data_IF_852150174301
#
_entry.id   IF_852150174301
#
_cell.length_a   1.000
_cell.length_b   1.000
_cell.length_c   1.000
_cell.angle_alpha   90.00
_cell.angle_beta   90.00
_cell.angle_gamma   90.00
#
_symmetry.space_group_name_H-M   'P 1'
#
loop_
_entity.id
_entity.type
_entity.pdbx_description
1 polymer ?
#
# COMPACT_ATOMS: atom_id res chain seq x y z
N UNK A 1 -36.25 33.70 -1.56
CA UNK A 1 -35.46 34.18 -0.46
C UNK A 1 -34.38 33.35 -0.98
N UNK A 2 -33.33 34.33 -0.21
CA UNK A 2 -32.01 34.18 -0.55
C UNK A 2 -31.84 32.95 0.39
N UNK A 3 -30.56 31.70 -0.18
CA UNK A 3 -30.50 30.28 0.71
C UNK A 3 -28.84 31.17 1.36
N UNK A 4 -29.05 31.24 3.16
CA UNK A 4 -27.63 31.11 3.39
C UNK A 4 -27.05 30.10 3.33
N UNK A 5 -26.18 29.99 2.95
CA UNK A 5 -24.78 28.64 3.09
C UNK A 5 -24.02 28.69 3.77
N UNK A 6 -24.52 27.80 4.75
CA UNK A 6 -22.77 27.95 5.83
C UNK A 6 -22.09 27.03 5.44
N UNK A 7 -20.74 27.36 5.53
CA UNK A 7 -19.53 26.18 5.35
C UNK A 7 -19.27 25.60 6.64
N UNK A 8 -18.89 24.69 7.20
CA UNK A 8 -18.51 23.91 8.37
C UNK A 8 -17.14 23.49 8.11
N UNK A 9 -16.31 23.53 9.01
CA UNK A 9 -15.03 23.23 9.45
C UNK A 9 -15.10 21.80 9.14
N UNK A 10 -14.06 22.07 8.11
CA UNK A 10 -13.72 19.83 7.55
C UNK A 10 -13.00 19.31 8.99
N UNK A 11 -12.70 19.75 10.23
CA UNK A 11 -11.96 19.38 11.59
C UNK A 11 -13.08 19.05 12.43
N UNK A 12 -14.12 20.01 12.36
CA UNK A 12 -14.16 20.03 13.92
C UNK A 12 -16.04 20.31 13.57
N UNK A 13 -16.49 20.73 12.44
CA UNK A 13 -17.70 21.03 12.32
C UNK A 13 -18.85 22.15 12.24
N UNK A 14 -17.66 23.11 12.76
CA UNK A 14 -17.79 24.62 13.66
C UNK A 14 -18.34 25.51 12.04
N UNK A 15 -19.67 26.14 12.33
CA UNK A 15 -19.55 27.42 10.93
C UNK A 15 -18.07 28.01 11.21
N UNK A 16 -17.88 27.70 9.52
CA UNK A 16 -16.32 28.76 9.11
C UNK A 16 -17.01 30.13 8.59
N UNK A 17 -16.49 31.14 9.27
CA UNK A 17 -16.46 32.68 8.94
C UNK A 17 -15.32 33.18 8.53
N UNK A 18 -15.39 34.34 7.58
CA UNK A 18 -14.87 34.69 6.78
C UNK A 18 -14.64 34.33 4.86
N UNK A 19 -13.47 34.28 4.21
CA UNK A 19 -13.57 34.17 3.13
C UNK A 19 -14.33 32.56 2.87
N UNK A 20 -14.81 32.90 1.47
CA UNK A 20 -15.31 31.95 0.56
C UNK A 20 -14.29 30.74 0.67
N UNK A 21 -13.23 30.51 0.47
CA UNK A 21 -12.28 29.44 0.09
C UNK A 21 -11.87 29.10 1.91
N UNK A 22 -12.27 29.65 2.66
CA UNK A 22 -12.13 29.27 3.87
C UNK A 22 -12.37 27.62 4.53
N UNK A 23 -11.58 26.68 4.64
CA UNK A 23 -12.41 25.28 4.73
C UNK A 23 -12.51 25.13 6.43
N UNK A 24 -11.72 26.00 7.22
CA UNK A 24 -11.12 25.23 8.49
C UNK A 24 -11.13 26.96 9.33
N UNK A 25 -12.36 26.57 10.54
CA UNK A 25 -12.29 27.54 11.15
C UNK A 25 -11.41 28.60 11.99
N UNK A 26 -10.30 27.49 12.47
CA UNK A 26 -8.23 28.28 12.69
C UNK A 26 -7.49 27.71 12.25
N UNK A 27 -6.28 28.03 12.64
CA UNK A 27 -5.37 27.27 11.60
C UNK A 27 -4.89 25.51 13.08
N UNK A 28 -5.43 25.76 14.23
CA UNK A 28 -5.24 24.65 14.78
C UNK A 28 -5.97 23.26 13.99
N UNK A 29 -7.52 23.25 13.45
CA UNK A 29 -7.99 22.78 13.24
C UNK A 29 -7.84 21.95 11.37
N UNK A 30 -6.77 23.56 11.11
CA UNK A 30 -6.43 23.21 9.68
C UNK A 30 -5.09 22.03 9.85
N UNK A 31 -4.35 22.06 10.97
CA UNK A 31 -3.13 21.34 10.96
C UNK A 31 -3.29 19.89 11.61
N UNK A 32 -4.66 20.28 12.63
CA UNK A 32 -4.83 18.56 13.10
C UNK A 32 -5.68 17.55 12.05
N UNK A 33 -6.34 18.46 10.80
CA UNK A 33 -6.83 18.14 9.66
C UNK A 33 -5.53 17.37 8.98
N UNK A 34 -4.94 18.26 8.68
CA UNK A 34 -3.75 17.61 8.05
C UNK A 34 -3.09 16.67 8.69
N UNK A 35 -2.50 16.85 9.71
CA UNK A 35 -1.58 15.93 10.32
C UNK A 35 -2.44 14.17 10.48
N UNK A 36 -3.83 14.20 10.33
CA UNK A 36 -4.42 13.01 10.04
C UNK A 36 -4.15 12.16 8.50
N UNK A 37 -5.12 13.15 8.10
CA UNK A 37 -4.43 12.71 6.50
C UNK A 37 -2.67 12.24 6.22
N UNK A 38 -2.34 13.22 6.58
CA UNK A 38 -0.70 12.64 6.48
C UNK A 38 -0.06 11.23 7.35
N UNK A 39 -1.16 10.48 8.37
CA UNK A 39 -0.95 9.86 9.10
C UNK A 39 -1.44 8.67 8.47
N UNK A 40 -2.75 8.77 8.28
CA UNK A 40 -3.53 7.82 7.42
C UNK A 40 -2.76 7.65 6.13
N UNK A 41 -2.03 8.62 5.19
CA UNK A 41 -1.39 8.16 4.03
C UNK A 41 0.12 7.38 4.72
N UNK A 42 0.66 7.82 5.51
CA UNK A 42 2.07 7.40 6.19
C UNK A 42 1.69 5.70 6.38
N UNK A 43 0.51 5.48 7.29
CA UNK A 43 0.04 3.86 7.93
C UNK A 43 -0.04 3.29 6.56
N UNK A 44 -0.47 3.62 5.19
CA UNK A 44 -1.29 2.82 4.43
C UNK A 44 0.35 2.45 3.47
N UNK A 45 1.17 2.92 3.42
CA UNK A 45 2.84 3.01 2.97
C UNK A 45 3.41 2.47 3.30
N UNK A 46 3.47 2.33 4.76
CA UNK A 46 4.48 1.28 5.92
C UNK A 46 3.69 -0.11 6.05
N UNK A 47 1.89 0.02 5.63
CA UNK A 47 1.54 -1.48 5.38
C UNK A 47 2.31 -1.95 4.49
N UNK A 48 1.89 -1.48 3.17
CA UNK A 48 2.55 -2.22 1.87
C UNK A 48 4.05 -2.29 1.77
N UNK A 49 4.84 -1.38 2.49
CA UNK A 49 6.14 -2.01 2.30
C UNK A 49 6.79 -3.08 3.45
N UNK A 50 5.63 -3.39 4.96
CA UNK A 50 5.98 -4.23 5.43
C UNK A 50 5.62 -5.38 4.86
N UNK A 51 4.57 -5.18 3.99
CA UNK A 51 4.22 -6.47 3.10
C UNK A 51 5.25 -7.26 2.35
N UNK A 52 5.73 -5.94 1.11
CA UNK A 52 6.49 -6.42 0.40
C UNK A 52 8.27 -6.87 1.21
N UNK A 53 8.34 -6.68 2.46
CA UNK A 53 9.70 -6.79 2.69
C UNK A 53 9.75 -8.40 3.00
N UNK A 54 8.49 -9.11 3.73
CA UNK A 54 7.62 -9.90 4.06
C UNK A 54 8.10 -10.99 3.05
N UNK A 55 7.06 -10.15 2.07
CA UNK A 55 7.29 -11.34 0.41
C UNK A 55 8.71 -11.47 0.51
N UNK A 56 9.37 -10.64 0.62
CA UNK A 56 10.85 -10.91 0.14
C UNK A 56 11.77 -11.88 1.43
N UNK A 57 11.26 -11.87 2.35
CA UNK A 57 12.00 -12.91 3.49
C UNK A 57 11.79 -13.97 3.11
N UNK A 58 10.23 -13.82 2.69
CA UNK A 58 9.46 -15.50 2.65
C UNK A 58 10.45 -16.01 0.94
N UNK A 59 10.64 -15.40 0.34
CA UNK A 59 11.08 -15.56 -0.73
C UNK A 59 12.45 -16.20 -0.49
N UNK A 60 12.95 -15.23 0.06
CA UNK A 60 14.99 -16.28 0.95
C UNK A 60 14.77 -17.03 1.36
N UNK A 61 13.36 -17.12 2.42
CA UNK A 61 13.74 -18.41 3.24
C UNK A 61 14.15 -19.76 2.20
N UNK A 62 12.76 -19.15 1.08
CA UNK A 62 12.27 -20.69 0.50
C UNK A 62 13.22 -20.96 -0.68
N UNK A 63 14.11 -20.10 -0.83
CA UNK A 63 15.21 -19.93 -1.92
C UNK A 63 16.22 -20.81 -1.21
N UNK A 64 16.73 -19.89 -0.25
CA UNK A 64 17.80 -20.51 0.61
C UNK A 64 19.16 -20.44 -0.17
N UNK A 65 19.68 -21.32 -0.28
CA UNK A 65 21.28 -20.95 -1.19
C UNK A 65 21.40 -21.10 -2.65
N UNK A 66 20.17 -21.64 -3.01
CA UNK A 66 19.64 -21.71 -4.59
C UNK A 66 18.90 -20.90 -5.43
N UNK A 67 19.18 -20.73 -6.90
CA UNK A 67 19.25 -20.13 -7.48
C UNK A 67 17.61 -20.35 -7.89
N UNK A 68 17.50 -21.43 -8.15
CA UNK A 68 15.71 -21.86 -8.23
C UNK A 68 15.21 -22.34 -7.51
N UNK A 69 14.40 -22.51 -7.20
CA UNK A 69 13.22 -23.65 -6.58
C UNK A 69 11.95 -23.38 -6.43
N UNK A 70 11.17 -24.64 -6.25
CA UNK A 70 9.89 -24.82 -6.93
C UNK A 70 9.28 -24.90 -5.32
N UNK A 71 8.15 -24.51 -5.24
CA UNK A 71 7.72 -24.38 -3.92
C UNK A 71 5.64 -23.91 -4.06
N UNK A 72 5.39 -24.89 -3.15
CA UNK A 72 3.63 -24.66 -3.58
C UNK A 72 2.84 -23.56 -3.18
N UNK A 73 2.02 -22.64 -3.58
CA UNK A 73 1.32 -21.44 -3.14
C UNK A 73 1.05 -21.94 -1.85
N UNK A 74 -0.06 -22.78 -1.36
CA UNK A 74 -0.40 -23.15 0.13
C UNK A 74 0.97 -23.07 1.16
N UNK A 75 1.92 -23.16 0.59
CA UNK A 75 3.22 -23.01 1.63
C UNK A 75 3.69 -21.16 1.52
N UNK A 76 3.58 -20.76 0.62
CA UNK A 76 3.83 -19.31 0.55
C UNK A 76 2.68 -18.48 1.48
N UNK A 77 1.48 -18.98 1.41
CA UNK A 77 0.36 -18.08 1.96
C UNK A 77 0.69 -18.69 3.36
N UNK A 78 1.05 -20.20 4.01
CA UNK A 78 0.79 -20.45 5.37
C UNK A 78 1.90 -19.61 5.70
N UNK A 79 2.93 -19.16 5.52
CA UNK A 79 4.05 -18.28 5.22
C UNK A 79 3.36 -16.63 5.76
N UNK A 80 2.63 -16.33 5.24
CA UNK A 80 2.34 -14.98 5.27
C UNK A 80 2.66 -14.17 3.60
N UNK A 81 2.89 -14.87 3.29
CA UNK A 81 2.94 -14.47 1.68
C UNK A 81 1.38 -13.55 0.87
N UNK A 82 1.88 -12.23 0.35
CA UNK A 82 0.66 -11.36 -0.03
C UNK A 82 1.24 -11.61 -1.62
N UNK A 83 0.10 -12.62 -2.32
CA UNK A 83 0.40 -12.15 -3.97
C UNK A 83 0.46 -10.83 -4.43
N UNK A 84 -1.11 -10.03 -3.78
CA UNK A 84 -1.02 -8.81 -4.35
C UNK A 84 -0.09 -7.80 -4.68
N UNK A 85 0.85 -8.35 -4.03
CA UNK A 85 2.48 -7.10 -3.78
C UNK A 85 3.45 -7.53 -4.14
N UNK A 86 3.79 -6.54 -5.42
CA UNK A 86 5.31 -6.77 -6.06
C UNK A 86 5.55 -4.92 -6.27
N UNK A 87 7.73 -5.40 -6.04
CA UNK A 87 7.89 -4.20 -6.19
C UNK A 87 7.58 -3.79 -8.32
N UNK A 88 8.06 -4.56 -8.79
CA UNK A 88 8.07 -4.95 -10.02
C UNK A 88 7.82 -6.18 -11.28
N UNK A 89 7.83 -6.50 -12.07
CA UNK A 89 7.57 -7.47 -12.67
C UNK A 89 8.22 -7.35 -14.27
N UNK A 90 8.19 -8.46 -15.02
CA UNK A 90 9.82 -9.03 -16.02
C UNK A 90 8.35 -9.77 -16.95
N UNK A 91 8.26 -9.72 -17.75
CA UNK A 91 7.76 -10.31 -19.63
C UNK A 91 9.04 -11.07 -20.02
N UNK A 92 9.24 -12.33 -19.92
CA UNK A 92 10.36 -12.78 -20.46
C UNK A 92 9.94 -12.96 -22.22
N UNK A 93 10.80 -13.53 -23.12
CA UNK A 93 9.80 -13.90 -24.85
C UNK A 93 9.05 -14.70 -24.88
N UNK A 94 9.22 -15.66 -24.58
CA UNK A 94 7.62 -16.98 -23.99
C UNK A 94 6.31 -16.39 -23.36
N UNK A 95 6.61 -15.20 -22.69
CA UNK A 95 4.60 -14.55 -22.38
C UNK A 95 4.73 -15.09 -21.34
N UNK A 96 6.03 -15.31 -20.17
CA UNK A 96 5.86 -15.92 -18.75
C UNK A 96 6.11 -14.52 -18.07
N UNK A 97 5.31 -14.12 -17.17
CA UNK A 97 5.30 -13.12 -15.99
C UNK A 97 5.73 -13.48 -14.38
N UNK A 98 7.24 -12.96 -14.54
CA UNK A 98 8.23 -13.11 -13.29
C UNK A 98 7.92 -11.84 -12.49
N UNK A 99 7.08 -11.96 -11.15
CA UNK A 99 7.18 -11.06 -10.32
C UNK A 99 7.95 -10.91 -9.23
N UNK A 100 8.70 -9.18 -9.03
CA UNK A 100 9.63 -9.47 -8.16
C UNK A 100 9.43 -8.71 -6.52
N UNK A 101 9.84 -8.92 -5.55
CA UNK A 101 9.94 -8.26 -4.35
C UNK A 101 10.93 -7.94 -4.41
N UNK A 102 11.46 -6.51 -4.53
CA UNK A 102 12.96 -5.84 -4.37
C UNK A 102 14.08 -6.82 -5.13
N UNK A 103 14.83 -7.54 -5.11
CA UNK A 103 15.61 -8.50 -6.04
C UNK A 103 15.38 -10.18 -6.00
N UNK A 104 14.51 -10.75 -5.17
CA UNK A 104 13.88 -11.83 -5.21
C UNK A 104 12.51 -11.85 -6.39
N UNK A 105 12.29 -12.57 -6.87
CA UNK A 105 11.33 -12.96 -7.89
C UNK A 105 10.55 -14.45 -7.52
N UNK A 106 9.30 -14.09 -8.42
CA UNK A 106 8.82 -15.52 -8.48
C UNK A 106 7.99 -15.76 -9.97
N UNK A 107 7.76 -17.22 -9.87
CA UNK A 107 6.76 -17.43 -11.37
C UNK A 107 5.73 -18.01 -10.89
N UNK A 108 4.85 -17.53 -11.30
CA UNK A 108 3.64 -18.43 -10.81
C UNK A 108 2.71 -19.12 -12.38
N UNK A 109 3.42 -20.67 -11.87
CA UNK A 109 2.84 -21.67 -13.08
C UNK A 109 2.23 -22.72 -12.34
N UNK A 110 0.61 -22.42 -12.81
CA UNK A 110 -0.47 -23.75 -11.64
C UNK A 110 -0.57 -23.26 -10.64
N UNK A 111 -0.42 -24.35 -10.10
CA UNK A 111 -0.73 -24.03 -8.25
C UNK A 111 1.26 -23.89 -7.67
N UNK A 112 2.09 -23.88 -8.51
CA UNK A 112 3.68 -23.92 -8.45
C UNK A 112 3.80 -22.39 -8.39
N UNK A 113 4.95 -21.85 -7.66
CA UNK A 113 5.61 -20.60 -7.24
C UNK A 113 6.86 -20.78 -7.68
N UNK A 114 7.32 -20.18 -8.32
CA UNK A 114 9.24 -20.38 -8.65
C UNK A 114 10.03 -19.18 -8.12
#
# INVERSE_FOLDING_TARGET
MPTIEVKLCLACGKAVKGRIDKKFCDDSCRNNHNNQLNAEQTNYVRNVMNALRRNRLILQHVLGDKMIRKATLDRLLGMGFQLKYHTHFYDNKKGRHYYYCFDYGYLPVDDEVI
#
